data_IF_230742511782
#
_entry.id   IF_230742511782
#
_cell.length_a   1.000
_cell.length_b   1.000
_cell.length_c   1.000
_cell.angle_alpha   90.00
_cell.angle_beta   90.00
_cell.angle_gamma   90.00
#
_symmetry.space_group_name_H-M   'P 1'
#
loop_
_entity.id
_entity.type
_entity.pdbx_description
1 polymer ?
#
# COMPACT_ATOMS: atom_id res chain seq x y z
N UNK A 1 -5.71 -23.62 -8.19
CA UNK A 1 -4.41 -22.83 -9.16
C UNK A 1 -4.35 -21.39 -9.02
N UNK A 2 -5.41 -20.43 -9.71
CA UNK A 2 -5.53 -18.91 -9.64
C UNK A 2 -5.58 -18.64 -8.10
N UNK A 3 -6.59 -19.04 -7.54
CA UNK A 3 -6.13 -18.77 -6.37
C UNK A 3 -4.82 -18.42 -5.24
N UNK A 4 -4.28 -19.20 -5.54
CA UNK A 4 -2.68 -19.41 -5.20
C UNK A 4 -1.80 -17.98 -5.74
N UNK A 5 -1.85 -18.01 -6.92
CA UNK A 5 -1.05 -16.44 -7.59
C UNK A 5 -1.99 -15.24 -7.18
N UNK A 6 -3.23 -15.30 -7.05
CA UNK A 6 -3.85 -13.79 -6.49
C UNK A 6 -3.41 -13.72 -5.54
N UNK A 7 -3.85 -14.81 -4.00
CA UNK A 7 -2.93 -14.74 -2.75
C UNK A 7 -1.43 -14.02 -2.78
N UNK A 8 -0.56 -14.37 -3.79
CA UNK A 8 0.67 -14.37 -3.89
C UNK A 8 1.11 -13.00 -4.11
N UNK A 9 0.50 -12.30 -5.39
CA UNK A 9 0.82 -11.15 -5.90
C UNK A 9 0.11 -10.21 -5.10
N UNK A 10 -1.23 -10.34 -4.22
CA UNK A 10 -1.67 -9.55 -3.46
C UNK A 10 -1.33 -9.59 -2.03
N UNK A 11 -0.59 -10.27 -1.66
CA UNK A 11 0.09 -10.32 -0.24
C UNK A 11 1.45 -9.29 -0.73
N UNK A 12 2.53 -9.77 -2.04
CA UNK A 12 3.40 -8.53 -2.66
C UNK A 12 3.20 -7.26 -2.99
N UNK A 13 1.48 -7.11 -2.88
CA UNK A 13 1.02 -5.44 -3.07
C UNK A 13 0.40 -5.03 -1.69
N UNK A 14 0.79 -5.73 -0.56
CA UNK A 14 0.66 -5.38 0.66
C UNK A 14 -0.99 -5.49 1.17
N UNK A 15 -1.68 -6.64 0.46
CA UNK A 15 -3.04 -7.01 0.80
C UNK A 15 -3.03 -8.13 1.18
N UNK A 16 -3.81 -8.40 2.32
CA UNK A 16 -4.02 -9.78 2.99
C UNK A 16 -5.21 -10.42 2.61
N UNK A 17 -5.80 -11.53 2.85
CA UNK A 17 -6.75 -12.19 2.30
C UNK A 17 -8.09 -11.38 2.05
N UNK A 18 -8.42 -10.86 3.52
CA UNK A 18 -9.57 -9.88 3.61
C UNK A 18 -9.81 -9.35 2.79
N UNK A 19 -8.66 -8.03 2.31
CA UNK A 19 -8.24 -7.06 1.72
C UNK A 19 -8.41 -7.40 -0.01
N UNK A 20 -8.06 -8.46 -0.24
CA UNK A 20 -7.76 -9.25 -1.36
C UNK A 20 -9.34 -9.25 -1.92
N UNK A 21 -9.84 -9.99 -1.03
CA UNK A 21 -11.32 -10.63 -1.49
C UNK A 21 -12.59 -9.35 -1.25
N UNK A 22 -11.88 -8.54 -0.75
CA UNK A 22 -13.11 -7.04 -0.86
C UNK A 22 -12.60 -6.34 -1.68
N UNK A 23 -11.12 -6.33 -2.28
CA UNK A 23 -10.67 -5.82 -3.86
C UNK A 23 -11.71 -6.35 -4.83
N UNK A 24 -11.59 -7.15 -4.84
CA UNK A 24 -11.79 -8.04 -6.57
C UNK A 24 -13.58 -7.97 -6.45
N UNK A 25 -14.05 -8.74 -5.23
CA UNK A 25 -15.79 -8.53 -5.45
C UNK A 25 -16.40 -7.10 -5.52
N UNK A 26 -15.32 -6.33 -4.92
CA UNK A 26 -15.83 -4.61 -4.59
C UNK A 26 -15.67 -4.07 -6.04
N UNK A 27 -14.74 -4.27 -6.47
CA UNK A 27 -14.30 -3.96 -7.94
C UNK A 27 -15.21 -4.83 -9.27
N UNK A 28 -15.13 -6.00 -9.49
CA UNK A 28 -16.47 -6.95 -10.05
C UNK A 28 -17.54 -6.43 -9.71
N UNK A 29 -18.06 -5.93 -8.34
CA UNK A 29 -19.31 -5.27 -8.41
C UNK A 29 -19.69 -4.39 -9.74
N UNK A 30 -18.85 -3.31 -10.38
CA UNK A 30 -18.78 -2.93 -11.43
C UNK A 30 -18.76 -3.25 -13.11
N UNK A 31 -19.17 -2.91 -13.63
CA UNK A 31 -18.45 -2.52 -15.23
C UNK A 31 -18.59 -3.94 -15.68
N UNK A 32 -17.63 -3.88 -16.81
CA UNK A 32 -17.63 -5.35 -17.03
C UNK A 32 -16.17 -5.25 -17.89
N UNK A 33 -15.89 -7.05 -18.27
CA UNK A 33 -14.81 -7.02 -19.88
C UNK A 33 -14.89 -6.53 -20.96
N UNK A 34 -13.95 -6.89 -21.94
CA UNK A 34 -14.17 -6.62 -23.50
C UNK A 34 -13.06 -7.47 -24.07
N UNK A 35 -14.06 -7.98 -25.13
CA UNK A 35 -13.87 -8.93 -25.95
C UNK A 35 -14.86 -9.91 -26.46
N UNK A 36 -15.43 -8.89 -27.84
CA UNK A 36 -16.29 -9.16 -28.38
C UNK A 36 -16.27 -9.46 -30.10
N UNK A 37 -14.54 -10.01 -29.94
CA UNK A 37 -14.05 -10.17 -31.32
C UNK A 37 -12.89 -10.85 -31.09
N UNK A 38 -12.27 -11.12 -32.77
CA UNK A 38 -10.98 -11.45 -32.07
C UNK A 38 -9.79 -10.33 -31.86
N UNK A 39 -8.63 -11.18 -31.22
CA UNK A 39 -8.05 -10.39 -30.73
C UNK A 39 -6.98 -9.75 -31.42
N UNK A 40 -6.73 -10.46 -32.26
CA UNK A 40 -5.72 -10.16 -33.83
C UNK A 40 -5.88 -9.15 -34.48
N UNK A 41 -7.10 -8.80 -34.31
CA UNK A 41 -7.71 -7.72 -34.97
C UNK A 41 -7.54 -6.55 -33.86
N UNK A 42 -7.03 -6.52 -33.14
CA UNK A 42 -6.73 -5.16 -32.23
C UNK A 42 -4.77 -4.83 -32.55
N UNK A 43 -4.43 -3.69 -33.04
CA UNK A 43 -3.39 -2.66 -33.48
C UNK A 43 -2.05 -2.77 -32.65
N UNK A 44 -0.99 -2.10 -32.65
CA UNK A 44 -0.21 -1.81 -31.36
C UNK A 44 -0.84 -1.01 -30.13
N UNK A 45 -0.27 -1.39 -29.34
CA UNK A 45 0.13 -0.01 -28.21
C UNK A 45 0.45 1.14 -28.52
N UNK A 46 0.18 2.06 -27.48
CA UNK A 46 0.60 3.15 -27.43
C UNK A 46 1.53 3.77 -27.58
N UNK A 47 3.01 2.94 -27.41
CA UNK A 47 4.14 3.38 -27.62
C UNK A 47 4.52 2.73 -28.85
N UNK A 48 4.12 1.88 -29.57
CA UNK A 48 4.52 1.65 -30.81
C UNK A 48 3.37 1.74 -32.18
N UNK A 49 2.72 2.73 -31.27
CA UNK A 49 1.38 3.39 -32.56
C UNK A 49 1.62 4.25 -33.34
N UNK A 50 1.24 4.29 -34.48
CA UNK A 50 1.36 5.75 -35.40
C UNK A 50 1.39 6.96 -35.00
N UNK A 51 2.03 7.85 -35.17
CA UNK A 51 1.57 9.12 -34.58
C UNK A 51 0.05 9.65 -35.22
N UNK A 52 -0.18 9.84 -35.75
CA UNK A 52 -1.59 10.00 -36.00
C UNK A 52 -2.31 9.64 -34.96
N UNK A 53 -2.34 8.99 -34.14
CA UNK A 53 -3.16 7.64 -33.27
C UNK A 53 -3.06 8.94 -32.05
N UNK A 54 -2.32 9.62 -31.81
CA UNK A 54 -2.20 11.11 -31.19
C UNK A 54 -1.81 10.17 -29.49
N UNK A 55 -1.01 9.67 -29.30
CA UNK A 55 -0.70 8.68 -27.94
C UNK A 55 -1.91 7.96 -27.85
N UNK A 56 -3.02 7.78 -28.18
CA UNK A 56 -3.40 6.50 -28.38
C UNK A 56 -3.42 4.94 -28.93
N UNK A 57 -3.01 3.83 -28.64
CA UNK A 57 -3.19 2.62 -29.23
C UNK A 57 -4.30 1.51 -29.24
N UNK A 58 -4.05 0.44 -29.11
CA UNK A 58 -4.95 -0.89 -29.57
C UNK A 58 -6.09 -0.61 -30.24
N UNK A 59 -5.82 0.31 -31.32
CA UNK A 59 -7.13 0.97 -32.22
C UNK A 59 -7.09 -0.85 -33.40
N UNK A 60 -8.71 -1.17 -32.98
CA UNK A 60 -9.24 -2.38 -33.33
C UNK A 60 -9.87 -2.13 -35.05
N UNK A 61 -9.73 -3.38 -35.77
CA UNK A 61 -10.14 -3.57 -36.96
C UNK A 61 -11.70 -4.54 -36.73
N UNK A 62 -12.22 -4.63 -35.78
CA UNK A 62 -13.29 -5.45 -35.60
C UNK A 62 -14.36 -4.28 -35.45
N UNK A 63 -15.50 -4.47 -36.58
CA UNK A 63 -16.57 -4.02 -36.29
C UNK A 63 -16.17 -2.53 -36.25
N UNK A 64 -17.36 -1.52 -35.43
CA UNK A 64 -16.70 -0.44 -34.71
C UNK A 64 -15.48 0.25 -34.33
N UNK A 65 -14.94 -1.40 -34.05
CA UNK A 65 -13.68 -1.12 -33.03
C UNK A 65 -13.74 -0.16 -31.51
N UNK A 66 -14.69 0.09 -31.21
CA UNK A 66 -14.95 0.70 -29.47
C UNK A 66 -16.68 0.36 -29.54
N UNK A 67 -16.85 0.81 -28.16
CA UNK A 67 -18.36 0.50 -27.58
C UNK A 67 -18.82 -0.77 -27.51
N UNK A 68 -19.41 -1.47 -28.54
CA UNK A 68 -20.54 -2.62 -28.76
C UNK A 68 -19.39 -3.57 -29.65
N UNK A 69 -18.20 -3.18 -29.57
CA UNK A 69 -17.28 -3.88 -30.29
C UNK A 69 -16.23 -4.04 -29.82
N UNK A 70 -16.06 -3.56 -28.93
CA UNK A 70 -14.51 -3.38 -27.95
C UNK A 70 -14.12 -4.39 -28.20
N UNK A 71 -12.38 -4.39 -27.60
CA UNK A 71 -11.87 -5.70 -27.09
C UNK A 71 -10.52 -4.99 -26.44
N UNK A 72 -10.48 -5.38 -25.11
CA UNK A 72 -9.41 -5.37 -24.44
C UNK A 72 -8.73 -5.82 -23.48
N UNK A 73 -9.40 -7.10 -23.10
CA UNK A 73 -8.75 -8.66 -22.32
C UNK A 73 -8.83 -9.57 -23.05
N UNK A 74 -10.29 -9.67 -24.40
CA UNK A 74 -10.94 -10.62 -24.86
C UNK A 74 -11.32 -11.67 -24.35
N UNK A 75 -11.72 -11.11 -22.74
CA UNK A 75 -12.32 -11.96 -22.25
C UNK A 75 -14.23 -11.01 -22.18
N UNK A 76 -15.43 -11.50 -22.36
CA UNK A 76 -16.50 -10.96 -22.80
C UNK A 76 -17.57 -11.58 -21.46
N UNK A 77 -17.21 -11.01 -20.51
CA UNK A 77 -17.71 -11.31 -18.93
C UNK A 77 -18.45 -9.69 -18.17
N UNK A 78 -19.93 -9.78 -17.69
CA UNK A 78 -20.48 -9.38 -17.35
C UNK A 78 -21.12 -9.08 -15.80
N UNK A 79 -20.40 -9.40 -14.82
CA UNK A 79 -20.70 -9.69 -13.68
C UNK A 79 -21.59 -9.85 -12.85
N UNK A 80 -22.46 -8.54 -12.97
CA UNK A 80 -23.59 -8.47 -12.29
C UNK A 80 -24.79 -7.63 -13.67
N UNK A 81 -26.10 -7.97 -12.77
CA UNK A 81 -27.69 -7.12 -13.42
C UNK A 81 -27.56 -5.89 -13.12
N UNK A 82 -26.13 -5.22 -12.44
CA UNK A 82 -26.67 -3.67 -12.08
C UNK A 82 -25.13 -3.06 -12.28
N UNK A 83 -24.47 -3.25 -13.32
CA UNK A 83 -23.46 -2.48 -13.42
C UNK A 83 -22.70 -1.21 -13.15
N UNK A 84 -23.42 -0.40 -12.43
CA UNK A 84 -23.25 1.07 -12.56
C UNK A 84 -24.23 0.82 -11.15
N UNK A 85 -24.64 0.59 -10.58
CA UNK A 85 -24.71 0.36 -9.01
C UNK A 85 -24.26 -0.51 -8.40
N UNK A 86 -23.83 -0.05 -6.65
CA UNK A 86 -23.27 -0.46 -5.68
C UNK A 86 -24.24 -1.36 -5.24
N UNK A 87 -23.97 -2.67 -5.47
CA UNK A 87 -25.13 -3.81 -4.37
C UNK A 87 -24.38 -5.01 -4.17
N UNK A 88 -25.01 -5.81 -4.03
CA UNK A 88 -24.35 -7.06 -3.54
C UNK A 88 -24.73 -8.22 -4.17
N UNK A 89 -24.79 -8.15 -5.46
CA UNK A 89 -25.25 -8.71 -7.25
C UNK A 89 -24.17 -9.97 -7.15
N UNK A 90 -22.96 -9.65 -7.11
CA UNK A 90 -21.68 -9.94 -7.59
C UNK A 90 -21.31 -11.26 -6.46
N UNK A 91 -21.80 -11.26 -5.38
CA UNK A 91 -22.10 -12.33 -4.25
C UNK A 91 -23.30 -13.27 -4.56
N UNK A 92 -24.23 -12.50 -4.75
CA UNK A 92 -25.31 -13.50 -4.99
C UNK A 92 -25.47 -14.05 -6.21
N UNK A 93 -24.72 -13.69 -7.22
CA UNK A 93 -24.53 -14.09 -8.54
C UNK A 93 -23.46 -15.19 -8.11
N UNK A 94 -22.32 -15.41 -7.82
CA UNK A 94 -21.41 -15.77 -7.24
C UNK A 94 -21.93 -17.62 -6.46
N UNK A 95 -22.23 -17.35 -5.98
CA UNK A 95 -23.30 -18.56 -5.09
C UNK A 95 -24.40 -18.81 -5.49
N UNK A 96 -25.07 -17.85 -6.30
CA UNK A 96 -26.17 -18.63 -6.17
C UNK A 96 -26.67 -19.40 -7.98
N UNK A 97 -25.46 -19.20 -8.82
CA UNK A 97 -25.17 -20.24 -10.07
C UNK A 97 -24.65 -21.45 -9.26
N UNK A 98 -24.06 -22.42 -9.92
CA UNK A 98 -23.28 -23.11 -10.53
C UNK A 98 -22.61 -22.70 -12.24
N UNK A 99 -21.22 -22.94 -12.18
CA UNK A 99 -20.32 -22.75 -13.15
C UNK A 99 -19.99 -23.59 -14.20
N UNK A 100 -19.97 -23.85 -15.46
CA UNK A 100 -19.50 -24.11 -16.45
C UNK A 100 -18.61 -23.54 -17.35
N UNK A 101 -17.18 -24.32 -17.77
CA UNK A 101 -15.97 -23.47 -18.51
C UNK A 101 -16.47 -23.56 -19.97
N UNK A 102 -16.49 -22.07 -20.63
CA UNK A 102 -16.90 -21.46 -21.68
C UNK A 102 -15.44 -20.84 -22.40
N UNK A 103 -16.05 -20.07 -23.80
CA UNK A 103 -15.06 -19.29 -24.18
C UNK A 103 -15.88 -18.14 -24.98
N UNK A 104 -14.65 -17.10 -24.71
CA UNK A 104 -15.43 -15.48 -25.05
C UNK A 104 -15.46 -15.65 -26.72
N UNK A 105 -16.15 -14.71 -27.31
CA UNK A 105 -15.66 -14.31 -28.75
C UNK A 105 -14.64 -14.25 -29.22
N UNK A 106 -13.65 -13.91 -28.32
CA UNK A 106 -12.29 -14.07 -29.07
C UNK A 106 -11.44 -15.57 -28.53
N UNK A 107 -11.96 -16.18 -28.18
CA UNK A 107 -11.60 -17.66 -27.68
C UNK A 107 -11.13 -17.85 -26.38
N UNK A 108 -10.86 -16.78 -25.27
CA UNK A 108 -10.44 -16.83 -23.98
C UNK A 108 -11.33 -17.30 -23.17
N UNK A 109 -10.47 -17.87 -21.91
CA UNK A 109 -11.05 -18.73 -21.05
C UNK A 109 -12.35 -17.92 -20.09
N UNK A 110 -13.60 -18.35 -19.43
CA UNK A 110 -14.52 -17.84 -19.08
C UNK A 110 -15.15 -18.77 -18.19
N UNK A 111 -16.51 -18.32 -17.88
CA UNK A 111 -17.74 -19.35 -16.73
C UNK A 111 -18.66 -18.42 -16.93
N UNK A 112 -19.43 -19.36 -17.35
CA UNK A 112 -21.15 -18.75 -17.60
C UNK A 112 -22.29 -20.09 -16.68
N UNK A 113 -23.37 -19.33 -16.12
CA UNK A 113 -24.08 -20.27 -15.51
C UNK A 113 -24.31 -21.41 -15.87
N UNK A 114 -24.54 -22.71 -15.55
CA UNK A 114 -24.68 -24.18 -16.12
C UNK A 114 -26.22 -24.23 -16.51
N UNK A 115 -26.46 -25.02 -17.29
CA UNK A 115 -27.58 -25.19 -18.02
C UNK A 115 -29.01 -24.22 -18.49
N UNK A 116 -28.34 -23.28 -18.88
CA UNK A 116 -28.89 -22.19 -19.39
C UNK A 116 -29.56 -21.12 -18.43
N UNK A 117 -29.36 -21.21 -16.52
CA UNK A 117 -29.51 -20.98 -15.96
C UNK A 117 -29.96 -19.02 -15.72
N UNK A 118 -30.15 -18.46 -15.42
CA UNK A 118 -30.21 -16.65 -15.45
C UNK A 118 -30.39 -16.39 -16.92
N UNK A 119 -30.96 -17.25 -17.73
CA UNK A 119 -30.26 -16.41 -19.47
C UNK A 119 -31.31 -15.33 -19.51
N UNK A 120 -30.80 -14.24 -20.17
CA UNK A 120 -31.61 -12.83 -20.15
C UNK A 120 -31.34 -11.92 -18.86
N UNK A 121 -30.75 -12.11 -17.78
CA UNK A 121 -31.02 -11.47 -17.04
C UNK A 121 -29.74 -10.68 -16.17
N UNK A 122 -28.65 -10.57 -16.76
CA UNK A 122 -27.79 -9.83 -17.56
C UNK A 122 -27.93 -8.46 -18.52
N UNK A 123 -27.70 -6.75 -18.48
CA UNK A 123 -28.12 -6.28 -19.46
C UNK A 123 -27.00 -6.40 -19.94
N UNK A 124 -27.04 -6.19 -21.14
CA UNK A 124 -26.39 -5.41 -22.96
C UNK A 124 -26.05 -4.27 -22.92
N UNK A 125 -24.83 -3.82 -22.70
CA UNK A 125 -24.27 -2.29 -22.65
C UNK A 125 -24.80 -1.25 -23.22
N UNK A 126 -25.71 -1.55 -24.22
CA UNK A 126 -25.69 -1.01 -25.60
C UNK A 126 -26.96 -1.22 -25.76
N UNK A 127 -27.74 -1.35 -25.10
CA UNK A 127 -29.37 -1.67 -24.93
C UNK A 127 -29.88 -2.99 -26.32
N UNK A 128 -29.31 -4.04 -26.43
CA UNK A 128 -29.62 -5.14 -27.13
C UNK A 128 -29.70 -5.98 -25.90
N UNK A 129 -29.85 -7.40 -26.67
CA UNK A 129 -30.97 -8.66 -25.77
C UNK A 129 -29.44 -8.48 -24.23
N UNK A 130 -31.02 -9.12 -23.40
CA UNK A 130 -30.05 -9.50 -22.01
C UNK A 130 -29.43 -11.10 -22.09
N UNK A 131 -28.61 -11.17 -21.21
CA UNK A 131 -26.93 -12.20 -21.22
C UNK A 131 -26.93 -12.88 -20.29
N UNK A 132 -26.78 -13.94 -20.12
CA UNK A 132 -26.39 -15.01 -19.07
C UNK A 132 -25.51 -14.40 -18.20
N UNK A 133 -25.83 -15.10 -17.09
CA UNK A 133 -24.35 -14.38 -15.93
C UNK A 133 -23.52 -15.05 -15.71
N UNK A 134 -22.19 -14.41 -16.04
CA UNK A 134 -20.77 -14.85 -16.37
C UNK A 134 -20.13 -14.35 -15.03
N UNK A 135 -18.70 -15.43 -15.15
CA UNK A 135 -17.70 -14.99 -13.96
C UNK A 135 -15.88 -15.48 -14.67
N UNK A 136 -15.28 -14.59 -14.34
CA UNK A 136 -13.79 -15.34 -14.12
C UNK A 136 -13.62 -16.37 -14.04
N UNK A 137 -12.26 -17.04 -14.39
CA UNK A 137 -11.45 -17.82 -13.31
C UNK A 137 -11.08 -17.71 -12.14
N UNK A 138 -10.35 -16.26 -12.15
CA UNK A 138 -9.79 -15.80 -10.90
C UNK A 138 -11.41 -15.12 -9.45
N UNK A 139 -12.60 -14.62 -10.32
CA UNK A 139 -13.77 -15.10 -9.49
C UNK A 139 -13.87 -16.23 -8.68
N UNK A 140 -14.23 -17.31 -9.75
CA UNK A 140 -14.55 -18.92 -9.12
C UNK A 140 -13.34 -18.88 -7.99
N UNK A 141 -11.96 -18.46 -8.02
CA UNK A 141 -11.28 -18.72 -6.82
C UNK A 141 -12.06 -18.32 -5.62
N UNK A 142 -12.70 -16.98 -5.62
CA UNK A 142 -13.08 -16.38 -4.56
C UNK A 142 -14.00 -17.55 -3.18
N UNK A 143 -14.79 -18.68 -4.84
CA UNK A 143 -15.88 -19.26 -4.18
C UNK A 143 -15.39 -20.43 -4.08
N UNK A 144 -13.81 -20.96 -4.46
CA UNK A 144 -13.25 -22.54 -4.58
C UNK A 144 -12.08 -22.36 -3.30
N UNK A 145 -11.54 -21.63 -3.01
CA UNK A 145 -10.52 -21.43 -2.30
C UNK A 145 -11.37 -21.64 -0.20
N UNK A 146 -10.45 -22.91 -0.03
CA UNK A 146 -11.10 -22.77 1.74
C UNK A 146 -11.05 -21.44 2.43
N UNK A 147 -10.15 -20.47 1.93
CA UNK A 147 -9.91 -19.23 2.82
C UNK A 147 -11.09 -18.27 2.43
N UNK A 148 -10.85 -17.87 0.99
CA UNK A 148 -11.64 -16.75 0.27
C UNK A 148 -13.51 -16.86 0.40
N UNK A 149 -13.43 -18.59 0.60
CA UNK A 149 -14.75 -19.11 0.84
C UNK A 149 -15.29 -18.73 1.73
N UNK A 150 -14.88 -18.69 2.62
CA UNK A 150 -15.33 -18.56 4.14
C UNK A 150 -15.60 -16.75 4.67
N UNK A 151 -14.58 -16.18 4.00
CA UNK A 151 -14.97 -14.20 3.90
C UNK A 151 -15.66 -14.32 2.86
N UNK A 152 -16.07 -14.97 1.51
CA UNK A 152 -17.29 -14.12 0.93
C UNK A 152 -18.66 -14.86 1.07
N UNK A 153 -18.44 -16.08 2.17
CA UNK A 153 -19.57 -16.34 2.26
C UNK A 153 -20.17 -15.96 3.35
N UNK A 154 -19.33 -15.05 4.42
CA UNK A 154 -19.81 -14.58 5.46
C UNK A 154 -20.54 -12.39 4.33
N UNK A 155 -19.62 -12.42 3.60
CA UNK A 155 -20.40 -11.36 3.25
C UNK A 155 -21.35 -11.05 1.58
N UNK A 156 -21.86 -12.71 1.21
CA UNK A 156 -23.01 -13.01 1.19
C UNK A 156 -23.92 -12.37 1.63
N UNK A 157 -24.19 -13.12 3.48
CA UNK A 157 -25.10 -13.36 4.21
C UNK A 157 -24.65 -11.38 5.13
N UNK A 158 -23.69 -10.67 5.00
CA UNK A 158 -23.14 -9.91 5.86
C UNK A 158 -22.80 -8.58 4.55
N UNK A 159 -23.28 -7.78 3.74
CA UNK A 159 -23.36 -7.21 2.83
C UNK A 159 -22.22 -6.32 3.25
N UNK A 160 -22.91 -5.16 4.51
CA UNK A 160 -22.49 -4.56 5.26
C UNK A 160 -21.13 -4.40 5.63
N UNK A 161 -20.30 -5.75 5.94
CA UNK A 161 -19.26 -6.04 6.25
C UNK A 161 -17.87 -5.94 5.20
N UNK A 162 -18.57 -6.41 3.59
CA UNK A 162 -18.02 -6.00 2.48
C UNK A 162 -17.76 -4.59 2.10
N UNK A 163 -19.08 -3.89 2.50
CA UNK A 163 -19.03 -2.20 2.24
C UNK A 163 -17.83 -1.45 3.07
N UNK A 164 -17.34 -1.91 4.38
CA UNK A 164 -16.59 -1.67 5.05
C UNK A 164 -15.22 -2.03 4.96
N UNK A 165 -14.86 -2.92 4.88
CA UNK A 165 -13.75 -3.82 4.19
C UNK A 165 -13.41 -3.48 2.68
N UNK A 166 -14.00 -3.22 1.69
CA UNK A 166 -13.65 -2.43 0.39
C UNK A 166 -13.48 -0.89 0.64
N UNK A 167 -14.18 -0.54 1.57
CA UNK A 167 -13.91 1.11 1.23
C UNK A 167 -12.37 0.92 2.46
N UNK A 168 -11.89 0.49 3.03
CA UNK A 168 -10.62 0.61 3.71
C UNK A 168 -9.69 -0.33 2.97
N UNK A 169 -9.92 -1.61 2.18
CA UNK A 169 -9.13 -1.92 1.36
C UNK A 169 -9.06 -1.18 -0.10
N UNK A 170 -9.51 -0.20 -0.49
CA UNK A 170 -9.98 0.67 -1.30
C UNK A 170 -8.95 1.85 -1.49
N UNK A 171 -9.58 2.51 -0.10
CA UNK A 171 -8.29 3.33 0.62
C UNK A 171 -6.65 3.33 0.09
N UNK A 172 -6.16 2.10 0.94
CA UNK A 172 -5.19 2.07 1.38
C UNK A 172 -4.70 1.53 -0.15
N UNK A 173 -5.13 0.93 -0.71
CA UNK A 173 -4.76 0.63 -2.65
C UNK A 173 -3.99 2.17 -3.28
N UNK A 174 -4.74 2.90 -2.95
CA UNK A 174 -4.69 4.26 -3.67
C UNK A 174 -3.92 5.33 -3.16
N UNK A 175 -3.72 4.46 -1.98
CA UNK A 175 -2.61 5.84 -0.82
C UNK A 175 -1.45 4.85 -0.43
N UNK A 176 -0.97 3.50 -0.52
CA UNK A 176 -0.03 3.28 0.07
C UNK A 176 1.38 3.63 -0.23
N UNK A 177 1.56 4.13 -1.42
CA UNK A 177 2.50 5.17 -1.88
C UNK A 177 2.90 6.20 -1.28
N UNK A 178 2.05 6.63 -0.35
CA UNK A 178 1.96 8.64 -0.12
C UNK A 178 2.92 8.80 0.72
N UNK A 179 3.31 7.22 1.57
CA UNK A 179 4.59 7.25 2.61
C UNK A 179 3.05 8.44 3.98
N UNK A 180 4.08 9.22 4.50
CA UNK A 180 3.04 9.96 5.72
C UNK A 180 2.38 10.30 5.15
N UNK A 181 1.00 10.33 6.32
CA UNK A 181 0.16 10.97 6.65
C UNK A 181 -0.10 12.76 6.71
N UNK A 182 1.34 13.34 6.92
CA UNK A 182 1.47 14.98 6.32
C UNK A 182 2.13 15.32 5.06
N UNK A 183 1.72 13.82 4.20
CA UNK A 183 1.68 14.48 2.87
C UNK A 183 0.18 14.68 2.14
N UNK A 184 -0.38 14.22 2.75
CA UNK A 184 -1.99 13.86 2.24
C UNK A 184 -2.58 15.51 2.53
N UNK A 185 -2.89 15.36 1.79
CA UNK A 185 -4.13 17.30 1.44
C UNK A 185 -5.36 17.15 0.79
N UNK A 186 -5.84 18.42 0.99
CA UNK A 186 -7.32 18.51 0.88
C UNK A 186 -8.56 18.08 1.65
N UNK A 187 -9.47 19.02 1.49
CA UNK A 187 -10.80 18.35 2.75
C UNK A 187 -10.92 16.85 3.04
N UNK A 188 -10.90 16.27 2.34
CA UNK A 188 -11.19 14.44 2.29
C UNK A 188 -10.28 13.64 2.77
N UNK A 189 -9.09 14.26 3.78
CA UNK A 189 -8.32 13.25 4.00
C UNK A 189 -9.19 12.69 5.39
N UNK A 190 -9.33 11.23 5.62
CA UNK A 190 -10.01 11.01 6.96
C UNK A 190 -9.13 11.34 8.39
N UNK A 191 -10.11 11.67 9.28
CA UNK A 191 -8.75 11.64 10.78
C UNK A 191 -8.74 10.62 11.45
N UNK A 192 -8.85 8.77 10.83
CA UNK A 192 -8.76 7.91 11.39
C UNK A 192 -6.81 7.37 10.76
N UNK A 193 -6.00 7.29 11.49
CA UNK A 193 -4.94 6.55 11.28
C UNK A 193 -5.24 5.54 11.29
N UNK A 194 -4.41 4.84 9.95
CA UNK A 194 -3.99 3.24 9.88
C UNK A 194 -2.87 2.91 10.13
N UNK A 195 -2.71 1.49 10.69
CA UNK A 195 -1.48 1.50 11.04
C UNK A 195 -0.68 0.87 10.31
N UNK A 196 -0.91 0.60 8.36
CA UNK A 196 0.01 0.56 7.50
C UNK A 196 0.35 1.87 6.71
N UNK A 197 0.29 3.03 7.62
CA UNK A 197 0.62 4.53 7.36
C UNK A 197 1.82 4.76 8.40
N UNK A 198 2.29 3.59 8.79
CA UNK A 198 3.38 3.67 9.67
C UNK A 198 3.34 4.88 10.77
N UNK A 199 1.99 5.25 11.53
CA UNK A 199 2.11 6.54 12.25
C UNK A 199 3.03 6.85 13.46
N UNK A 200 3.45 7.78 13.56
CA UNK A 200 4.11 8.58 14.62
C UNK A 200 3.04 9.62 15.69
N UNK A 201 3.59 9.50 16.72
CA UNK A 201 2.58 10.88 17.67
C UNK A 201 2.94 11.58 16.68
N UNK A 202 1.67 12.44 17.11
CA UNK A 202 1.91 14.03 17.22
C UNK A 202 3.10 14.60 18.41
N UNK A 203 3.98 15.81 18.05
CA UNK A 203 4.67 16.37 18.90
C UNK A 203 3.54 17.15 20.08
N UNK A 204 3.83 16.79 21.16
CA UNK A 204 3.17 16.68 22.16
C UNK A 204 4.03 17.79 23.59
N UNK A 205 4.84 17.97 22.86
CA UNK A 205 5.42 19.30 23.72
C UNK A 205 6.25 19.99 23.44
N UNK A 206 7.05 21.28 23.79
CA UNK A 206 7.91 21.87 23.32
C UNK A 206 9.20 21.48 22.73
N UNK A 207 9.81 21.68 21.50
CA UNK A 207 10.80 21.53 20.86
C UNK A 207 12.19 22.03 21.60
N UNK A 208 13.08 21.40 21.39
CA UNK A 208 14.52 21.71 21.69
C UNK A 208 15.07 23.12 21.00
N UNK A 209 15.32 23.92 21.49
CA UNK A 209 15.78 24.95 20.53
C UNK A 209 17.75 25.01 20.45
N UNK A 210 17.96 26.03 20.41
CA UNK A 210 19.31 25.86 19.91
C UNK A 210 20.17 25.56 21.13
N UNK A 211 20.22 26.71 22.40
CA UNK A 211 20.61 25.81 23.38
C UNK A 211 20.56 24.37 23.84
N UNK A 212 19.64 24.12 23.77
CA UNK A 212 19.51 22.66 24.44
C UNK A 212 20.08 21.86 23.49
N UNK A 213 19.92 22.08 21.46
CA UNK A 213 20.42 21.23 21.32
C UNK A 213 22.24 21.00 21.64
N UNK A 214 22.75 22.24 21.39
CA UNK A 214 24.30 22.55 21.78
C UNK A 214 24.26 21.80 22.88
N UNK A 215 23.83 21.68 24.27
CA UNK A 215 23.64 21.00 25.15
C UNK A 215 23.95 19.49 25.34
N UNK A 216 22.64 18.98 24.17
CA UNK A 216 22.39 17.51 24.23
C UNK A 216 23.75 17.05 23.30
N UNK A 217 23.99 17.73 22.21
CA UNK A 217 25.30 17.36 21.01
C UNK A 217 26.87 17.24 22.32
N UNK A 218 26.79 17.67 23.57
CA UNK A 218 27.62 17.85 24.31
C UNK A 218 27.73 16.61 24.97
N UNK A 219 26.37 16.50 25.70
CA UNK A 219 26.01 15.44 26.79
C UNK A 219 26.51 13.83 25.83
N UNK A 220 26.33 13.95 24.72
CA UNK A 220 26.37 12.65 23.91
C UNK A 220 27.61 12.57 23.36
N UNK A 221 28.50 13.48 23.23
CA UNK A 221 30.31 13.58 22.91
C UNK A 221 30.62 12.99 24.77
N UNK A 222 30.43 13.49 25.71
CA UNK A 222 31.00 12.97 27.03
C UNK A 222 30.24 11.44 27.41
N UNK A 223 29.37 10.96 26.58
CA UNK A 223 28.42 9.76 27.00
C UNK A 223 29.52 8.28 26.87
N UNK A 224 30.64 8.76 25.93
CA UNK A 224 31.56 7.49 25.92
C UNK A 224 31.20 6.47 24.79
N UNK A 225 30.26 7.03 24.05
CA UNK A 225 29.89 6.73 22.63
C UNK A 225 30.72 7.17 21.73
N UNK A 226 30.98 6.18 20.67
CA UNK A 226 32.72 6.20 20.06
C UNK A 226 31.76 6.99 18.92
N UNK A 227 32.72 7.53 18.13
CA UNK A 227 31.99 8.10 16.56
C UNK A 227 31.46 7.42 15.73
N UNK A 228 32.28 6.11 15.46
CA UNK A 228 31.46 5.04 14.66
C UNK A 228 30.20 4.31 15.49
N UNK A 229 30.34 4.34 16.85
CA UNK A 229 28.65 3.80 17.02
C UNK A 229 27.51 5.05 16.96
N UNK A 230 27.77 5.77 17.04
CA UNK A 230 26.86 7.23 17.04
C UNK A 230 26.50 7.47 15.25
N UNK A 231 27.69 6.89 14.89
CA UNK A 231 27.64 7.72 12.96
C UNK A 231 26.63 6.32 12.50
N UNK A 232 27.21 5.07 12.96
CA UNK A 232 26.27 3.98 12.64
C UNK A 232 25.18 4.02 12.64
N UNK A 233 24.78 4.04 13.93
CA UNK A 233 23.48 4.12 14.52
C UNK A 233 22.92 5.04 13.98
N UNK A 234 22.77 6.41 13.59
CA UNK A 234 22.30 7.04 13.17
C UNK A 234 21.63 6.97 11.56
N UNK A 235 22.93 6.67 11.19
CA UNK A 235 22.82 5.96 9.33
C UNK A 235 21.73 4.72 9.40
N UNK A 236 21.59 3.53 10.50
CA UNK A 236 20.79 2.96 10.13
C UNK A 236 19.50 3.15 10.70
N UNK A 237 19.25 4.13 11.40
CA UNK A 237 17.86 4.48 11.50
C UNK A 237 17.37 5.28 10.05
N UNK A 238 18.26 6.28 9.64
CA UNK A 238 17.80 7.33 8.67
C UNK A 238 17.83 6.66 7.29
N UNK A 239 18.74 5.56 7.53
CA UNK A 239 19.25 5.19 5.47
C UNK A 239 17.84 3.92 5.23
N UNK A 240 16.66 3.22 5.82
CA UNK A 240 16.11 2.65 5.90
C UNK A 240 14.70 3.37 5.60
N UNK A 241 14.79 4.44 5.21
CA UNK A 241 14.15 5.66 3.95
C UNK A 241 13.99 4.94 3.01
N UNK A 242 13.03 4.86 2.01
CA UNK A 242 13.27 5.13 0.41
C UNK A 242 11.99 5.61 -0.49
N UNK A 243 12.73 5.91 -1.61
CA UNK A 243 11.67 7.12 -1.96
C UNK A 243 10.36 6.78 -2.64
N UNK A 244 10.89 5.56 -3.10
CA UNK A 244 9.69 4.92 -3.61
C UNK A 244 8.20 5.13 -3.57
N UNK A 245 8.31 4.74 -1.86
CA UNK A 245 6.55 4.58 -1.31
C UNK A 245 6.62 5.57 0.10
N UNK A 246 8.29 6.11 -0.41
CA UNK A 246 8.35 6.91 0.66
C UNK A 246 8.37 6.57 2.60
N UNK A 247 8.64 4.77 2.72
CA UNK A 247 8.33 4.50 3.77
C UNK A 247 9.58 4.49 4.71
N UNK A 248 9.90 4.33 5.49
CA UNK A 248 11.04 4.11 6.81
C UNK A 248 11.31 5.28 7.00
N UNK A 249 12.77 5.50 7.06
CA UNK A 249 13.41 7.10 7.96
C UNK A 249 13.67 6.59 9.66
N UNK A 250 14.59 8.26 9.68
CA UNK A 250 14.55 8.32 11.55
C UNK A 250 13.46 8.30 12.26
N UNK A 251 12.23 9.00 11.73
CA UNK A 251 11.27 9.55 12.25
C UNK A 251 10.32 8.44 12.90
N UNK A 252 9.91 8.67 14.00
CA UNK A 252 9.58 7.01 15.02
C UNK A 252 10.25 6.44 15.67
N UNK A 253 11.61 7.03 15.81
CA UNK A 253 12.34 5.78 16.50
C UNK A 253 12.62 4.33 16.02
N UNK A 254 12.04 4.40 14.84
CA UNK A 254 11.75 2.27 14.79
C UNK A 254 13.27 1.65 15.23
N UNK A 255 14.38 2.40 15.01
CA UNK A 255 15.28 1.44 15.24
C UNK A 255 15.36 0.85 16.68
N UNK A 256 14.97 1.17 17.23
CA UNK A 256 14.93 0.35 19.14
C UNK A 256 13.43 -0.63 18.64
N UNK A 257 12.75 -0.72 18.02
CA UNK A 257 11.73 -1.66 17.92
C UNK A 257 12.08 -2.69 16.90
N UNK A 258 11.03 -3.52 17.46
CA UNK A 258 10.76 -4.87 15.85
C UNK A 258 10.25 -4.46 14.73
N UNK A 259 10.74 -4.46 13.56
CA UNK A 259 11.92 -6.18 13.51
C UNK A 259 13.51 -5.17 13.40
N UNK A 260 13.50 -3.74 13.16
CA UNK A 260 14.65 -3.09 12.96
C UNK A 260 15.31 -3.12 13.89
N UNK A 261 15.85 -3.19 15.23
CA UNK A 261 16.63 -3.45 16.04
C UNK A 261 16.78 -4.90 16.34
N UNK A 262 16.49 -6.12 15.11
CA UNK A 262 16.90 -7.33 15.36
C UNK A 262 17.39 -7.68 13.60
N UNK A 263 17.82 -6.49 12.81
CA UNK A 263 18.20 -6.74 11.34
C UNK A 263 19.55 -6.67 11.26
N UNK A 264 20.24 -7.70 10.88
CA UNK A 264 21.47 -8.76 10.76
C UNK A 264 21.94 -7.09 10.22
N UNK A 265 21.66 -6.46 9.45
CA UNK A 265 22.81 -5.44 9.03
C UNK A 265 22.75 -3.93 9.47
N UNK A 266 22.13 -4.10 11.18
CA UNK A 266 22.03 -3.33 12.02
C UNK A 266 22.33 -3.37 13.29
N UNK A 267 23.90 -4.94 13.09
CA UNK A 267 24.18 -5.82 14.33
C UNK A 267 24.07 -5.62 15.21
N UNK A 268 22.63 -6.16 15.83
CA UNK A 268 22.17 -6.76 17.23
C UNK A 268 22.86 -7.50 17.96
N UNK A 269 24.31 -8.07 17.43
CA UNK A 269 25.34 -8.78 18.89
C UNK A 269 25.78 -7.75 18.80
N UNK A 270 26.06 -6.63 18.08
CA UNK A 270 27.22 -5.54 18.45
C UNK A 270 26.43 -4.72 19.46
N UNK A 271 27.36 -3.41 19.43
CA UNK A 271 26.85 -1.92 20.60
C UNK A 271 25.59 -1.58 20.06
N UNK A 272 24.70 -1.62 19.32
CA UNK A 272 22.99 -1.13 18.90
C UNK A 272 22.43 -0.56 20.66
N UNK A 273 22.58 -1.89 20.66
CA UNK A 273 21.36 -2.28 21.97
C UNK A 273 22.11 -1.62 23.05
N UNK A 274 23.67 -0.86 23.40
CA UNK A 274 24.38 -0.28 24.50
C UNK A 274 23.78 1.23 23.55
N UNK A 275 24.31 1.64 22.41
CA UNK A 275 23.95 2.85 21.95
C UNK A 275 22.65 3.11 21.91
N UNK A 276 21.27 2.64 22.10
CA UNK A 276 20.01 2.96 22.49
C UNK A 276 20.19 3.29 23.60
N UNK A 277 20.51 2.34 24.81
CA UNK A 277 20.37 2.73 26.15
C UNK A 277 20.74 3.87 26.92
N UNK A 278 22.27 3.87 26.30
CA UNK A 278 22.56 5.13 26.71
C UNK A 278 22.41 6.15 25.90
N UNK A 279 21.26 6.53 24.89
CA UNK A 279 20.71 7.45 24.43
C UNK A 279 19.18 7.65 25.20
N UNK A 280 18.52 6.26 25.87
CA UNK A 280 17.35 6.64 26.85
C UNK A 280 17.79 6.92 28.03
N UNK A 281 19.12 7.23 28.63
CA UNK A 281 19.31 7.60 30.04
C UNK A 281 20.04 9.38 29.64
N UNK A 282 20.15 9.27 28.82
CA UNK A 282 20.39 10.98 28.03
C UNK A 282 18.82 11.70 27.98
N UNK A 283 18.21 10.99 27.06
CA UNK A 283 16.81 11.23 26.71
C UNK A 283 15.64 11.41 28.18
N UNK A 284 16.39 10.86 29.50
CA UNK A 284 15.24 10.89 30.51
C UNK A 284 16.23 11.94 31.50
N UNK A 285 17.36 11.98 31.03
CA UNK A 285 18.21 13.36 32.28
C UNK A 285 17.53 14.28 31.59
N UNK A 286 18.06 14.52 30.37
CA UNK A 286 17.16 16.07 29.62
C UNK A 286 15.67 16.02 30.09
N UNK A 287 14.73 15.66 29.65
CA UNK A 287 13.46 15.36 29.80
C UNK A 287 13.32 15.80 31.46
N UNK A 288 13.89 15.14 32.40
CA UNK A 288 13.63 15.11 33.89
C UNK A 288 14.54 17.00 34.35
N UNK A 289 15.81 17.06 33.92
CA UNK A 289 16.20 18.33 33.80
C UNK A 289 15.85 19.92 33.07
N UNK A 290 15.40 19.45 31.93
CA UNK A 290 14.89 20.75 31.32
C UNK A 290 13.77 21.45 31.99
N UNK A 291 13.67 23.20 31.84
CA UNK A 291 12.82 23.47 32.33
C UNK A 291 11.92 24.33 31.52
N UNK A 292 10.40 24.14 31.64
CA UNK A 292 9.54 24.55 31.32
C UNK A 292 8.97 23.15 30.43
N UNK A 293 8.32 23.35 29.38
CA UNK A 293 7.46 21.76 28.72
C UNK A 293 8.24 21.40 27.58
N UNK A 294 9.94 21.90 27.43
CA UNK A 294 10.37 21.21 26.38
C UNK A 294 10.67 20.17 26.98
N UNK A 295 10.71 18.86 25.63
CA UNK A 295 10.79 17.62 26.08
C UNK A 295 11.80 17.07 24.74
N UNK A 296 12.58 15.84 24.61
CA UNK A 296 13.32 15.56 23.13
C UNK A 296 12.60 14.52 23.22
N UNK A 297 12.45 13.60 21.82
CA UNK A 297 12.26 12.17 21.73
C UNK A 297 13.31 11.46 21.41
N UNK A 298 13.45 10.27 21.44
CA UNK A 298 14.19 9.49 21.10
C UNK A 298 14.58 9.50 19.78
N UNK A 299 13.99 9.35 18.60
CA UNK A 299 14.44 9.54 17.34
C UNK A 299 14.89 10.58 16.86
N UNK A 300 15.09 11.51 18.06
CA UNK A 300 15.71 13.08 17.01
C UNK A 300 17.22 12.54 17.79
N UNK A 301 17.61 12.07 19.39
CA UNK A 301 18.61 12.00 20.18
C UNK A 301 19.71 10.80 19.26
N UNK A 302 18.72 9.94 18.46
CA UNK A 302 19.50 9.10 17.74
C UNK A 302 20.07 9.96 16.19
N UNK A 303 19.54 10.83 15.38
CA UNK A 303 19.76 11.66 14.50
C UNK A 303 20.77 12.77 14.96
N UNK A 304 20.65 13.64 16.26
CA UNK A 304 21.35 14.30 16.89
C UNK A 304 22.85 14.01 17.64
N UNK A 305 22.64 12.65 17.96
CA UNK A 305 24.18 11.96 18.49
C UNK A 305 24.99 11.58 16.79
N UNK A 306 24.39 11.44 15.62
CA UNK A 306 24.98 11.02 14.48
C UNK A 306 25.77 12.29 13.82
N UNK A 307 24.88 13.55 13.87
CA UNK A 307 25.58 14.98 13.69
C UNK A 307 26.60 15.42 14.77
N UNK A 308 26.18 14.98 16.19
CA UNK A 308 27.33 15.53 17.12
C UNK A 308 28.50 14.73 17.02
N UNK A 309 28.79 13.26 16.61
CA UNK A 309 29.71 12.29 15.83
C UNK A 309 30.37 13.03 14.69
N UNK A 310 29.64 13.31 14.25
CA UNK A 310 30.24 14.01 12.66
C UNK A 310 31.07 15.31 12.84
N UNK A 311 30.56 16.13 13.90
CA UNK A 311 31.00 17.23 14.19
C UNK A 311 32.63 17.25 15.25
N UNK A 312 32.41 16.14 15.91
CA UNK A 312 33.72 15.82 16.98
C UNK A 312 34.73 15.26 15.16
N UNK A 313 34.18 14.12 14.53
CA UNK A 313 35.30 13.87 13.37
C UNK A 313 35.91 14.74 12.71
N UNK A 314 34.77 15.92 12.28
CA UNK A 314 35.22 17.26 11.51
C UNK A 314 36.51 17.47 12.43
N UNK A 315 36.06 17.79 13.52
CA UNK A 315 37.07 18.87 14.12
C UNK A 315 38.44 18.39 14.36
N UNK A 316 38.48 16.85 14.65
CA UNK A 316 39.83 16.13 14.60
C UNK A 316 40.60 15.81 13.55
N UNK A 317 39.84 16.38 12.75
CA UNK A 317 40.63 16.01 11.03
C UNK A 317 40.81 18.40 10.88
N UNK A 318 40.80 19.17 12.02
CA UNK A 318 41.11 20.61 11.73
C UNK A 318 39.85 21.14 11.53
N UNK A 319 39.00 21.15 11.13
CA UNK A 319 37.86 21.81 10.36
C UNK A 319 36.46 21.80 11.63
N UNK A 320 36.33 22.83 11.69
CA UNK A 320 35.00 23.72 12.73
C UNK A 320 33.76 23.47 11.64
N UNK A 321 32.79 22.21 11.53
CA UNK A 321 31.61 22.88 10.87
C UNK A 321 30.70 22.69 12.04
N UNK A 322 29.65 22.90 12.31
CA UNK A 322 28.36 22.71 12.59
C UNK A 322 27.03 22.00 11.87
N UNK A 323 26.78 20.61 12.13
CA UNK A 323 26.00 20.01 11.65
C UNK A 323 24.87 20.67 11.53
N UNK A 324 23.75 20.86 10.64
CA UNK A 324 22.57 20.95 10.55
C UNK A 324 22.02 20.27 11.59
N UNK A 325 20.65 20.72 12.21
CA UNK A 325 19.64 19.42 12.63
C UNK A 325 18.28 20.24 12.92
N UNK A 326 17.68 19.53 12.52
CA UNK A 326 16.25 19.95 12.89
C UNK A 326 15.15 19.04 13.48
N UNK A 327 14.97 19.56 14.57
CA UNK A 327 14.18 18.65 15.58
C UNK A 327 12.59 18.55 15.35
N UNK A 328 11.80 17.53 16.51
CA UNK A 328 10.11 17.42 15.37
C UNK A 328 9.77 15.99 15.13
N UNK A 329 10.97 15.20 15.28
CA UNK A 329 10.77 13.63 15.45
C UNK A 329 10.22 13.02 16.45
N UNK A 330 9.16 12.01 16.56
CA UNK A 330 8.46 11.72 17.65
C UNK A 330 8.64 10.33 17.81
#
# INVERSE_FOLDING_TARGET
>A
AAAVDIRETFRRMAMNDVETAALIVGGHTFGKTHGAGPADLVGPEPEAAPLEQMGLGWKSSYGTGTGKDAITTGIEVVWTNTPTKWDNSFLEILYGYEWELTKSPAGAWQYTAKDGAGAGTIPDPFGGPGRSPTMLATDLSLRVDPIYERITRRWLEHPEELADEFAKAWYKLIHRDMGPVARYLGPLVPKQTLLWQDPVPAVSHDLVGEAEIASLKSQIRASGLTVSQLVSTAWAAASSFRGSDKRGGANGGRIRLQPQVGWEVNDPDGDLRKVIRTLEEIQESFNSAAPGNIKVSFADLVVLGGCAAIEKAAKAAGHNITVPFTPGRT
#
